data_IF_352935851902
#
_entry.id   IF_352935851902
#
_cell.length_a   1.000
_cell.length_b   1.000
_cell.length_c   1.000
_cell.angle_alpha   90.00
_cell.angle_beta   90.00
_cell.angle_gamma   90.00
#
_symmetry.space_group_name_H-M   'P 1'
#
loop_
_entity.id
_entity.type
_entity.pdbx_description
1 polymer ?
#
# COMPACT_ATOMS: atom_id res chain seq x y z
N UNK A 1 12.64 14.26 -3.89
CA UNK A 1 11.46 13.91 -3.73
C UNK A 1 11.07 12.59 -3.37
N UNK A 2 10.68 11.93 -2.48
CA UNK A 2 10.30 10.63 -2.04
C UNK A 2 9.83 9.80 -2.99
N UNK A 3 10.27 8.38 -2.94
CA UNK A 3 9.51 7.08 -3.57
C UNK A 3 9.07 6.60 -2.27
N UNK A 4 7.33 6.33 -2.55
CA UNK A 4 6.66 5.57 -1.96
C UNK A 4 7.34 4.50 -0.91
N UNK A 5 8.25 3.79 -1.92
CA UNK A 5 8.82 2.56 -1.26
C UNK A 5 10.05 2.70 0.08
N UNK A 6 10.52 4.08 -0.21
CA UNK A 6 11.61 4.53 0.79
C UNK A 6 10.44 5.27 2.34
N UNK A 7 9.33 5.86 1.87
CA UNK A 7 7.97 6.01 2.80
C UNK A 7 7.77 5.03 3.49
N UNK A 8 7.46 4.13 2.79
CA UNK A 8 6.74 2.84 3.41
C UNK A 8 7.82 2.33 4.59
N UNK A 9 9.28 2.42 4.12
CA UNK A 9 10.48 1.83 4.82
C UNK A 9 10.59 2.13 6.12
N UNK A 10 10.73 4.08 6.11
CA UNK A 10 10.67 4.60 7.28
C UNK A 10 8.60 3.85 7.88
N UNK A 11 7.63 4.35 7.58
CA UNK A 11 6.69 3.76 8.69
C UNK A 11 7.07 2.47 9.06
N UNK A 12 7.51 1.39 8.58
CA UNK A 12 7.92 -0.07 9.13
C UNK A 12 8.75 -0.06 10.08
N UNK A 13 10.11 0.66 9.72
CA UNK A 13 10.70 1.10 10.85
C UNK A 13 10.70 1.45 12.28
N UNK A 14 9.59 2.91 12.16
CA UNK A 14 8.81 3.18 12.74
C UNK A 14 7.85 2.76 13.77
N UNK A 15 7.20 1.82 13.34
CA UNK A 15 6.02 1.37 14.05
C UNK A 15 6.27 -0.16 13.66
N UNK A 16 7.39 -1.23 14.83
CA UNK A 16 7.85 -2.41 15.03
C UNK A 16 6.86 -3.40 14.80
N UNK A 17 5.63 -3.43 14.95
CA UNK A 17 4.82 -4.68 14.88
C UNK A 17 3.97 -4.67 13.61
N UNK A 18 3.86 -2.76 12.61
CA UNK A 18 3.59 -2.73 11.49
C UNK A 18 3.44 -3.80 10.29
N UNK A 19 2.65 -4.31 9.65
CA UNK A 19 2.81 -4.85 8.45
C UNK A 19 2.37 -4.14 6.99
N UNK A 20 3.00 -4.21 5.87
CA UNK A 20 2.63 -3.70 4.73
C UNK A 20 1.90 -4.75 3.91
N UNK A 21 0.69 -4.34 3.79
CA UNK A 21 -0.02 -5.64 2.54
C UNK A 21 -0.50 -4.65 1.64
N UNK A 22 0.61 -5.76 0.41
CA UNK A 22 0.27 -5.37 -1.22
C UNK A 22 -0.85 -6.02 -2.33
N UNK A 23 -1.33 -5.19 -3.09
CA UNK A 23 -2.07 -6.59 -3.70
C UNK A 23 -0.83 -7.21 -4.74
N UNK A 24 -0.97 -8.56 -5.21
CA UNK A 24 -0.41 -8.88 -5.87
C UNK A 24 -1.26 -8.78 -7.49
N UNK A 25 -0.46 -7.82 -8.76
CA UNK A 25 -1.55 -7.80 -9.66
C UNK A 25 -1.18 -8.51 -10.90
N UNK A 26 -2.21 -9.67 -11.63
CA UNK A 26 -1.90 -10.28 -12.13
C UNK A 26 -1.63 -9.81 -13.73
N UNK A 27 -0.23 -10.23 -14.25
CA UNK A 27 0.14 -9.68 -15.56
C UNK A 27 0.97 -8.50 -15.65
N UNK A 28 1.10 -7.72 -14.06
CA UNK A 28 2.13 -6.96 -13.86
C UNK A 28 3.57 -6.98 -13.49
N UNK A 29 4.46 -6.61 -13.62
CA UNK A 29 6.18 -6.98 -12.84
C UNK A 29 5.80 -7.42 -11.67
N UNK A 30 6.49 -8.80 -11.27
CA UNK A 30 6.52 -9.02 -9.72
C UNK A 30 7.69 -8.25 -9.20
N UNK A 31 7.11 -7.16 -8.53
CA UNK A 31 7.30 -6.01 -7.51
C UNK A 31 8.08 -7.00 -6.23
N UNK A 32 7.34 -8.15 -5.78
CA UNK A 32 7.55 -8.65 -4.69
C UNK A 32 9.19 -9.15 -4.35
N UNK A 33 9.85 -9.44 -4.52
CA UNK A 33 10.76 -10.11 -4.51
C UNK A 33 11.82 -8.71 -4.32
N UNK A 34 11.46 -8.11 -5.12
CA UNK A 34 12.08 -6.49 -5.46
C UNK A 34 12.49 -5.75 -3.53
N UNK A 35 10.90 -5.75 -3.82
CA UNK A 35 10.09 -5.00 -2.21
C UNK A 35 10.56 -5.46 -1.23
N UNK A 36 10.54 -6.75 -0.74
CA UNK A 36 11.28 -7.66 0.05
C UNK A 36 13.03 -7.55 0.55
N UNK A 37 13.56 -7.16 -0.65
CA UNK A 37 15.10 -7.29 -0.86
C UNK A 37 15.47 -5.73 -0.38
N UNK A 38 14.24 -4.89 -0.38
CA UNK A 38 14.26 -3.42 -0.23
C UNK A 38 14.48 -3.07 1.03
N UNK A 39 13.32 -4.07 2.10
CA UNK A 39 13.30 -3.96 3.01
C UNK A 39 13.86 -4.61 4.20
N UNK A 40 14.58 -5.79 3.81
CA UNK A 40 16.19 -6.62 4.46
C UNK A 40 17.02 -5.25 4.42
N UNK A 41 17.35 -4.92 2.70
CA UNK A 41 18.26 -3.84 2.66
C UNK A 41 18.54 -2.41 3.83
N UNK A 42 16.59 -2.65 3.72
CA UNK A 42 16.93 -1.05 5.09
C UNK A 42 16.44 -1.80 6.28
N UNK A 43 16.68 -2.57 7.05
CA UNK A 43 16.64 -3.05 8.07
C UNK A 43 15.13 -3.31 8.77
N UNK A 44 14.35 -3.75 7.62
CA UNK A 44 12.75 -4.14 7.76
C UNK A 44 12.61 -5.61 7.25
N UNK A 45 12.22 -6.57 8.68
CA UNK A 45 12.12 -7.86 8.01
C UNK A 45 11.21 -8.24 6.69
N UNK A 46 11.34 -9.15 5.92
CA UNK A 46 10.55 -9.18 4.66
C UNK A 46 9.32 -9.52 4.66
N UNK A 47 9.39 -10.90 6.31
CA UNK A 47 8.07 -10.89 6.37
C UNK A 47 7.18 -10.48 6.95
N UNK A 48 7.15 -8.75 6.76
CA UNK A 48 6.72 -8.00 7.32
C UNK A 48 5.86 -6.67 5.55
N UNK A 49 6.58 -7.35 4.75
CA UNK A 49 5.50 -7.29 3.16
C UNK A 49 5.40 -8.14 2.97
N UNK A 50 3.53 -7.86 2.75
CA UNK A 50 3.15 -9.39 2.80
C UNK A 50 2.18 -9.09 1.18
N UNK A 51 1.91 -9.79 0.40
CA UNK A 51 1.35 -9.89 -1.24
C UNK A 51 -0.04 -10.61 -0.89
N UNK A 52 -1.09 -9.95 -0.84
CA UNK A 52 -2.33 -10.46 -1.16
C UNK A 52 -2.83 -10.82 -2.23
N UNK A 53 -3.35 -11.79 -2.90
CA UNK A 53 -3.64 -12.30 -3.94
C UNK A 53 -5.10 -11.39 -4.35
N UNK A 54 -4.93 -10.79 -5.70
CA UNK A 54 -5.69 -10.46 -6.66
C UNK A 54 -6.77 -10.19 -6.43
N UNK A 55 -8.09 -9.21 -6.10
CA UNK A 55 -9.26 -9.53 -5.47
C UNK A 55 -9.66 -9.42 -6.72
N UNK A 56 -10.57 -10.41 -7.98
CA UNK A 56 -11.19 -10.41 -9.13
C UNK A 56 -12.64 -9.80 -8.70
N UNK A 57 -13.19 -9.65 -7.53
CA UNK A 57 -14.89 -9.41 -6.82
C UNK A 57 -14.66 -8.01 -5.90
N UNK A 58 -15.63 -6.93 -6.19
CA UNK A 58 -15.33 -6.17 -5.61
C UNK A 58 -15.23 -6.26 -3.77
N UNK A 59 -16.43 -7.29 -3.56
CA UNK A 59 -16.71 -7.77 -2.19
C UNK A 59 -15.48 -8.71 -1.50
N UNK A 60 -14.93 -9.24 -1.88
CA UNK A 60 -13.50 -9.73 -1.59
C UNK A 60 -12.53 -8.68 -1.51
N UNK A 61 -12.46 -7.53 -2.23
CA UNK A 61 -11.65 -6.16 -2.19
C UNK A 61 -11.86 -5.53 -0.72
N UNK A 62 -13.47 -5.58 -0.61
CA UNK A 62 -13.93 -4.13 0.40
C UNK A 62 -13.38 -5.10 1.67
N UNK A 63 -13.56 -6.58 1.59
CA UNK A 63 -13.07 -7.54 3.27
C UNK A 63 -12.43 -7.21 3.52
N UNK A 64 -10.79 -7.45 2.30
CA UNK A 64 -9.58 -7.76 2.42
C UNK A 64 -9.04 -5.96 3.29
N UNK A 65 -9.83 -4.69 2.34
CA UNK A 65 -9.85 -3.82 3.06
C UNK A 65 -9.99 -3.37 4.05
N UNK A 66 -11.29 -3.56 4.99
CA UNK A 66 -11.67 -3.68 5.89
C UNK A 66 -11.18 -4.43 7.12
N UNK A 67 -9.75 -5.22 6.52
CA UNK A 67 -8.63 -5.69 7.92
C UNK A 67 -7.51 -4.99 8.20
N UNK A 68 -8.09 -4.06 7.01
CA UNK A 68 -5.99 -2.71 7.33
C UNK A 68 -6.29 -1.69 8.05
N UNK A 69 -5.51 -1.27 9.37
CA UNK A 69 -5.67 -0.32 10.40
C UNK A 69 -5.68 1.02 9.58
N UNK A 70 -5.00 1.27 8.82
CA UNK A 70 -4.76 2.25 7.78
C UNK A 70 -4.46 2.16 6.21
N UNK A 71 -4.61 2.74 5.27
CA UNK A 71 -4.31 2.59 3.99
C UNK A 71 -3.62 4.23 3.25
N UNK A 72 -2.33 3.33 3.11
CA UNK A 72 -1.23 4.61 2.28
C UNK A 72 -1.64 5.06 0.99
N UNK A 73 -1.77 5.85 0.78
CA UNK A 73 -1.93 6.54 -0.77
C UNK A 73 -0.71 6.61 -1.57
N UNK A 74 -0.68 6.40 -3.16
CA UNK A 74 0.41 6.41 -3.20
C UNK A 74 0.63 8.24 -4.11
N UNK A 75 1.83 8.22 -3.75
CA UNK A 75 2.84 9.50 -3.89
C UNK A 75 2.59 10.29 -4.92
N UNK A 76 2.50 9.39 -6.21
CA UNK A 76 2.79 10.55 -7.64
C UNK A 76 1.16 10.02 -8.40
N UNK A 77 0.44 9.10 -7.62
CA UNK A 77 -0.76 8.85 -8.69
C UNK A 77 -1.80 8.01 -7.84
N UNK A 78 -2.73 8.93 -7.08
CA UNK A 78 -3.55 8.93 -5.43
C UNK A 78 -4.55 7.93 -5.96
N UNK A 79 -4.63 6.63 -5.25
CA UNK A 79 -6.21 6.49 -5.44
C UNK A 79 -7.23 6.46 -5.89
N UNK A 80 -7.61 6.61 -6.73
CA UNK A 80 -9.11 7.03 -7.52
C UNK A 80 -10.50 6.23 -6.72
N UNK A 81 -10.84 5.19 -7.71
CA UNK A 81 -11.79 4.78 -6.59
C UNK A 81 -11.54 3.80 -6.10
N UNK A 82 -10.25 3.13 -5.24
CA UNK A 82 -9.87 2.72 -4.17
C UNK A 82 -9.91 3.21 -2.99
N UNK A 83 -9.94 4.37 -3.19
CA UNK A 83 -9.70 5.58 -2.02
C UNK A 83 -11.67 5.02 -1.71
N UNK A 84 -12.15 5.53 -2.40
CA UNK A 84 -13.85 5.43 -2.13
C UNK A 84 -14.14 4.08 -1.72
N UNK A 85 -13.52 3.13 -2.28
CA UNK A 85 -13.98 1.62 -1.71
C UNK A 85 -13.38 1.55 0.07
N UNK A 86 -12.11 2.20 -0.17
CA UNK A 86 -11.29 2.21 1.35
C UNK A 86 -12.32 2.27 2.44
N UNK A 87 -12.64 3.89 2.09
CA UNK A 87 -13.54 4.69 3.11
C UNK A 87 -14.88 3.96 3.68
N UNK A 88 -15.76 3.51 2.29
CA UNK A 88 -16.58 2.62 2.15
C UNK A 88 -16.13 1.57 3.18
N UNK A 89 -15.52 0.89 3.52
CA UNK A 89 -14.42 0.01 3.93
C UNK A 89 -14.50 0.32 5.57
N UNK A 90 -14.66 1.29 6.04
CA UNK A 90 -14.50 2.15 7.26
C UNK A 90 -12.88 2.31 7.80
N UNK A 91 -12.01 1.99 7.12
CA UNK A 91 -10.18 2.33 7.00
C UNK A 91 -10.36 4.11 6.99
N UNK A 92 -8.99 4.46 7.38
CA UNK A 92 -8.84 5.82 7.05
C UNK A 92 -7.60 5.70 6.30
N UNK A 93 -7.47 7.28 5.57
CA UNK A 93 -6.86 7.10 4.19
C UNK A 93 -5.88 7.99 4.77
N UNK A 94 -4.11 7.84 4.67
CA UNK A 94 -3.19 8.67 4.64
C UNK A 94 -2.79 9.19 3.11
N UNK A 95 -2.65 10.44 2.58
CA UNK A 95 -2.44 11.05 1.70
C UNK A 95 -1.49 11.86 1.45
N UNK A 96 -0.97 12.49 0.39
CA UNK A 96 -0.16 13.36 0.27
C UNK A 96 -0.21 13.86 -0.92
N UNK A 97 -1.05 14.92 -1.02
CA UNK A 97 -1.64 15.99 -2.10
C UNK A 97 -0.06 16.33 -2.61
N UNK A 98 -0.20 16.14 -4.30
CA UNK A 98 0.80 16.43 -5.00
C UNK A 98 -0.44 17.82 -5.89
N UNK A 99 1.26 18.48 -6.60
CA UNK A 99 0.48 19.66 -7.59
C UNK A 99 -0.53 19.40 -8.85
N UNK A 100 -0.67 17.92 -8.81
CA UNK A 100 -1.40 17.39 -10.42
C UNK A 100 -2.52 16.77 -9.80
N UNK A 101 -3.83 17.08 -10.52
CA UNK A 101 -4.76 16.82 -10.45
C UNK A 101 -4.57 15.04 -9.73
N UNK A 102 -4.03 13.95 -10.79
CA UNK A 102 -3.74 12.75 -10.86
C UNK A 102 -3.46 12.20 -8.91
N UNK A 103 -2.71 13.59 -8.43
CA UNK A 103 -2.18 13.52 -6.81
C UNK A 103 -3.30 14.14 -5.75
N UNK A 104 -4.27 14.49 -5.96
CA UNK A 104 -5.63 15.00 -5.43
C UNK A 104 -6.22 14.75 -5.42
N UNK A 105 -6.81 13.76 -6.13
CA UNK A 105 -8.13 13.27 -6.08
C UNK A 105 -9.05 12.18 -5.14
#
# INVERSE_FOLDING_TARGET
GGDSVAAWMAVLRAVPDAVLALLDIPGGPSGAAGLQRAAEDGGVYAGRVRFSPFCVDKADFLTLAAGADLFLDNLFYNAGTTASDVLFAGVPIVTCPGRRVLSRM
#
